data_IF_824896313389
#
_entry.id   IF_824896313389
#
_cell.length_a   1.000
_cell.length_b   1.000
_cell.length_c   1.000
_cell.angle_alpha   90.00
_cell.angle_beta   90.00
_cell.angle_gamma   90.00
#
_symmetry.space_group_name_H-M   'P 1'
#
loop_
_entity.id
_entity.type
_entity.pdbx_description
1 polymer ?
#
# COMPACT_ATOMS: atom_id res chain seq x y z
N UNK A 1 -3.85 36.79 49.96
CA UNK A 1 -3.53 35.34 49.51
C UNK A 1 -2.35 35.65 49.06
N UNK A 2 -1.10 34.57 49.34
CA UNK A 2 0.19 35.29 48.74
C UNK A 2 0.58 34.78 47.39
N UNK A 3 0.82 36.31 47.20
CA UNK A 3 1.92 35.67 45.54
C UNK A 3 2.53 35.07 45.20
N UNK A 4 3.13 34.30 45.79
CA UNK A 4 3.81 33.12 45.47
C UNK A 4 2.80 31.63 45.36
N UNK A 5 1.95 31.39 45.97
CA UNK A 5 0.74 30.66 45.43
C UNK A 5 0.48 31.04 44.22
N UNK A 6 0.11 31.90 43.74
CA UNK A 6 -0.58 32.31 42.56
C UNK A 6 0.66 32.15 40.98
N UNK A 7 1.96 32.21 41.38
CA UNK A 7 3.09 31.74 40.62
C UNK A 7 3.46 30.11 40.45
N UNK A 8 2.95 29.62 41.52
CA UNK A 8 3.04 27.83 41.59
C UNK A 8 1.46 27.57 41.14
N UNK A 9 0.52 27.78 41.07
CA UNK A 9 -0.83 28.09 40.34
C UNK A 9 -0.72 27.89 39.20
N UNK A 10 0.22 28.73 38.97
CA UNK A 10 -0.17 29.34 36.97
C UNK A 10 1.20 28.45 36.51
N UNK A 11 2.37 28.15 37.23
CA UNK A 11 2.92 27.13 37.06
C UNK A 11 2.61 25.58 36.16
N UNK A 12 1.97 25.41 37.49
CA UNK A 12 1.01 24.25 37.38
C UNK A 12 -0.02 24.21 36.31
N UNK A 13 -0.34 24.96 36.13
CA UNK A 13 -1.74 24.77 34.61
C UNK A 13 -0.72 25.17 33.51
N UNK A 14 0.39 25.85 33.30
CA UNK A 14 0.99 25.88 32.25
C UNK A 14 1.82 24.19 32.07
N UNK A 15 2.34 23.41 33.13
CA UNK A 15 2.33 22.21 32.87
C UNK A 15 1.91 21.56 32.21
N UNK A 16 0.70 21.69 32.80
CA UNK A 16 -0.99 20.79 32.56
C UNK A 16 -1.51 20.74 31.16
N UNK A 17 -0.92 22.22 31.09
CA UNK A 17 -1.55 22.31 29.21
C UNK A 17 -0.64 21.88 28.17
N UNK A 18 0.24 21.21 28.82
CA UNK A 18 1.70 20.89 28.17
C UNK A 18 1.65 19.67 27.37
N UNK A 19 0.95 18.24 28.57
CA UNK A 19 0.58 17.50 28.47
C UNK A 19 -0.38 16.54 27.43
N UNK A 20 -1.38 17.62 26.92
CA UNK A 20 -2.17 17.27 25.98
C UNK A 20 -1.85 17.48 24.45
N UNK A 21 -0.81 16.97 24.39
CA UNK A 21 -0.29 16.82 23.07
C UNK A 21 -0.97 15.06 22.85
N UNK A 22 -2.22 15.44 22.39
CA UNK A 22 -3.10 14.25 22.10
C UNK A 22 -2.40 13.21 21.41
N UNK A 23 -2.30 11.66 21.69
CA UNK A 23 -1.63 10.29 21.01
C UNK A 23 -2.41 10.59 19.47
N UNK A 24 -3.50 10.17 19.56
CA UNK A 24 -3.93 10.48 18.07
C UNK A 24 -3.25 11.41 17.03
N UNK A 25 -2.69 12.42 17.21
CA UNK A 25 -1.62 12.92 16.36
C UNK A 25 -0.42 11.96 15.87
N UNK A 26 0.17 11.62 16.76
CA UNK A 26 1.02 10.58 16.61
C UNK A 26 1.39 9.64 15.85
N UNK A 27 0.03 8.87 16.27
CA UNK A 27 -0.73 7.63 15.38
C UNK A 27 -1.16 7.58 14.08
N UNK A 28 -1.87 8.95 13.97
CA UNK A 28 -1.66 9.37 12.41
C UNK A 28 -0.82 9.39 11.51
N UNK A 29 -0.11 10.71 11.84
CA UNK A 29 1.40 10.39 11.09
C UNK A 29 2.16 8.88 11.05
N UNK A 30 2.24 8.58 12.25
CA UNK A 30 3.02 7.28 11.44
C UNK A 30 1.96 6.03 11.05
N UNK A 31 0.73 6.57 10.77
CA UNK A 31 -0.45 5.35 10.10
C UNK A 31 0.60 5.65 8.40
N UNK A 32 0.12 7.35 8.28
CA UNK A 32 0.59 7.76 6.80
C UNK A 32 1.89 7.43 5.94
N UNK A 33 2.83 7.37 7.40
CA UNK A 33 4.36 7.09 7.13
C UNK A 33 4.07 5.57 6.67
N UNK A 34 3.53 4.57 6.77
CA UNK A 34 3.35 3.28 6.56
C UNK A 34 2.73 2.90 5.42
N UNK A 35 1.42 3.99 5.36
CA UNK A 35 0.73 3.58 4.20
C UNK A 35 1.33 4.14 2.75
N UNK A 36 2.53 5.04 2.89
CA UNK A 36 2.95 5.97 1.63
C UNK A 36 4.23 4.63 1.74
N UNK A 37 4.87 4.47 2.53
CA UNK A 37 6.21 3.23 2.76
C UNK A 37 5.87 1.64 2.16
N UNK A 38 4.57 1.67 2.00
CA UNK A 38 3.93 -0.12 2.08
C UNK A 38 3.91 0.50 0.00
N UNK A 39 3.19 1.57 0.18
CA UNK A 39 2.70 1.76 -1.31
C UNK A 39 4.08 2.00 -2.75
N UNK A 40 4.82 3.02 -1.93
CA UNK A 40 6.05 3.93 -3.08
C UNK A 40 6.77 2.33 -2.58
N UNK A 41 7.11 1.58 -1.93
CA UNK A 41 7.82 0.27 -1.82
C UNK A 41 7.18 -0.83 -2.57
N UNK A 42 6.28 -0.58 -2.96
CA UNK A 42 5.79 -1.94 -3.79
C UNK A 42 6.14 -1.73 -5.28
N UNK A 43 6.03 -0.35 -5.71
CA UNK A 43 6.83 0.32 -7.46
C UNK A 43 8.09 0.40 -7.31
N UNK A 44 9.13 0.92 -5.84
CA UNK A 44 10.34 0.27 -6.07
C UNK A 44 10.46 -0.87 -6.45
N UNK A 45 10.00 -1.70 -5.55
CA UNK A 45 10.61 -3.17 -5.99
C UNK A 45 10.36 -3.58 -7.19
N UNK A 46 9.16 -3.52 -7.85
CA UNK A 46 9.05 -3.80 -8.99
C UNK A 46 9.88 -2.94 -10.15
N UNK A 47 10.41 -1.57 -9.80
CA UNK A 47 11.48 -1.00 -10.84
C UNK A 47 12.59 -1.65 -10.56
N UNK A 48 12.85 -2.07 -9.50
CA UNK A 48 14.39 -2.94 -8.88
C UNK A 48 14.10 -4.41 -9.36
N UNK A 49 12.86 -5.15 -9.97
CA UNK A 49 12.64 -6.24 -10.55
C UNK A 49 12.52 -7.39 -9.06
N UNK A 50 12.24 -6.31 -7.86
CA UNK A 50 12.89 -7.26 -6.59
C UNK A 50 11.21 -7.64 -6.59
N UNK A 51 10.46 -8.51 -7.49
CA UNK A 51 9.33 -9.13 -7.55
C UNK A 51 8.46 -10.07 -6.18
N UNK A 52 9.47 -10.52 -5.56
CA UNK A 52 9.66 -11.14 -4.31
C UNK A 52 9.16 -10.32 -3.10
N UNK A 53 10.09 -9.16 -3.07
CA UNK A 53 9.33 -8.02 -2.33
C UNK A 53 8.02 -7.28 -2.70
N UNK A 54 8.00 -6.78 -3.96
CA UNK A 54 6.57 -6.62 -4.31
C UNK A 54 5.48 -7.59 -4.38
N UNK A 55 5.64 -8.79 -4.38
CA UNK A 55 4.20 -9.54 -4.20
C UNK A 55 4.12 -9.55 -2.27
N UNK A 56 5.27 -9.46 -1.55
CA UNK A 56 4.80 -9.29 0.21
C UNK A 56 4.20 -8.40 0.42
N UNK A 57 4.25 -6.95 -0.37
CA UNK A 57 3.25 -6.13 -0.05
C UNK A 57 1.86 -5.67 -0.36
N UNK A 58 1.50 -7.13 -1.14
CA UNK A 58 -0.06 -6.85 -1.50
C UNK A 58 -0.93 -7.72 -0.64
N UNK A 59 -2.18 -7.31 -1.10
CA UNK A 59 -3.27 -7.65 -0.41
C UNK A 59 -3.54 -9.20 -0.96
N UNK A 60 -3.77 -10.81 0.50
CA UNK A 60 -4.22 -11.66 0.19
C UNK A 60 -5.38 -11.61 -0.90
N UNK A 61 -6.37 -10.49 -1.14
CA UNK A 61 -7.04 -10.62 -2.53
C UNK A 61 -6.21 -10.65 -3.59
N UNK A 62 -5.66 -9.17 -4.02
CA UNK A 62 -4.67 -9.16 -4.78
C UNK A 62 -3.49 -10.30 -5.49
N UNK A 63 -3.02 -11.15 -4.44
CA UNK A 63 -2.31 -12.24 -4.87
C UNK A 63 -3.25 -13.94 -5.17
N UNK A 64 -4.90 -13.53 -4.39
CA UNK A 64 -5.47 -14.62 -5.09
C UNK A 64 -5.82 -14.08 -6.75
N UNK A 65 -6.39 -12.92 -6.80
CA UNK A 65 -6.93 -12.70 -8.09
C UNK A 65 -6.10 -12.84 -9.13
N UNK A 66 -4.93 -12.15 -9.04
CA UNK A 66 -3.80 -12.71 -10.02
C UNK A 66 -3.90 -14.01 -10.09
N UNK A 67 -3.18 -15.10 -9.11
CA UNK A 67 -3.06 -16.31 -9.24
C UNK A 67 -4.28 -16.96 -10.37
N UNK A 68 -5.87 -16.69 -10.02
CA UNK A 68 -6.90 -16.87 -10.71
C UNK A 68 -6.70 -16.59 -12.35
N UNK A 69 -6.24 -15.14 -12.29
CA UNK A 69 -6.33 -14.60 -14.16
C UNK A 69 -4.93 -15.37 -14.74
N UNK A 70 -3.91 -15.79 -14.22
CA UNK A 70 -2.56 -16.48 -14.33
C UNK A 70 -3.47 -18.07 -15.38
N UNK A 71 -4.17 -18.44 -13.75
CA UNK A 71 -4.75 -19.71 -13.98
C UNK A 71 -5.43 -20.27 -15.09
N UNK A 72 -6.63 -19.20 -15.02
CA UNK A 72 -7.53 -18.78 -16.19
C UNK A 72 -6.56 -18.84 -17.32
N UNK A 73 -5.80 -17.38 -17.79
CA UNK A 73 -5.24 -17.37 -19.00
C UNK A 73 -4.45 -18.62 -19.41
N UNK A 74 -3.67 -19.89 -18.41
CA UNK A 74 -2.91 -20.52 -19.07
C UNK A 74 -3.75 -21.39 -19.57
N UNK A 75 -4.94 -21.57 -18.98
CA UNK A 75 -6.04 -22.49 -19.73
C UNK A 75 -7.34 -22.56 -20.38
N UNK A 76 -7.36 -21.37 -21.00
CA UNK A 76 -7.74 -20.84 -22.41
C UNK A 76 -6.60 -21.37 -23.44
N UNK A 77 -5.31 -21.89 -23.27
CA UNK A 77 -4.20 -22.34 -24.18
C UNK A 77 -4.92 -23.59 -24.64
N UNK A 78 -3.93 -24.39 -25.23
CA UNK A 78 -3.47 -26.06 -25.43
C UNK A 78 -3.45 -26.56 -24.32
N UNK A 79 -2.25 -25.65 -22.98
CA UNK A 79 -1.76 -26.36 -21.85
C UNK A 79 -2.74 -27.01 -20.70
N UNK A 80 -3.03 -27.53 -20.31
CA UNK A 80 -3.80 -27.78 -18.81
C UNK A 80 -3.15 -27.80 -17.66
N UNK A 81 -3.26 -26.96 -16.59
CA UNK A 81 -2.37 -27.46 -15.52
C UNK A 81 -3.64 -27.17 -14.99
N UNK A 82 -3.09 -27.89 -13.33
CA UNK A 82 -4.30 -27.36 -12.04
C UNK A 82 -3.89 -25.97 -11.02
N UNK A 83 -5.05 -25.64 -10.16
CA UNK A 83 -5.07 -24.38 -10.24
C UNK A 83 -3.52 -24.11 -8.92
N UNK A 84 -3.29 -25.34 -8.39
CA UNK A 84 -2.54 -25.84 -7.28
C UNK A 84 -1.01 -25.66 -7.86
N UNK A 85 -0.81 -25.95 -8.94
CA UNK A 85 0.15 -26.07 -9.56
C UNK A 85 0.62 -24.42 -9.94
N UNK A 86 -0.10 -23.49 -10.12
CA UNK A 86 0.00 -22.25 -10.64
C UNK A 86 0.39 -21.76 -9.55
N UNK A 87 -0.26 -21.96 -7.85
CA UNK A 87 -0.59 -21.32 -6.36
C UNK A 87 0.94 -21.93 -6.12
N UNK A 88 1.36 -23.09 -6.48
CA UNK A 88 2.70 -23.58 -5.68
C UNK A 88 3.85 -23.24 -6.24
N UNK A 89 4.05 -22.53 -7.70
CA UNK A 89 4.87 -21.35 -8.80
C UNK A 89 5.03 -19.96 -8.15
N UNK A 90 3.86 -19.91 -7.69
CA UNK A 90 3.80 -18.29 -7.49
C UNK A 90 4.44 -18.26 -5.37
N UNK A 91 4.01 -19.41 -4.80
CA UNK A 91 4.70 -19.62 -3.34
C UNK A 91 5.59 -19.52 -3.53
N UNK A 92 6.65 -20.60 -4.40
CA UNK A 92 7.87 -20.61 -4.88
C UNK A 92 9.25 -19.43 -5.55
N UNK A 93 7.86 -18.78 -6.34
CA UNK A 93 8.49 -17.64 -7.04
C UNK A 93 9.33 -18.47 -8.32
N UNK A 94 8.89 -19.27 -8.73
CA UNK A 94 8.93 -19.80 -9.73
C UNK A 94 8.94 -19.37 -10.96
N UNK A 95 8.94 -19.92 -12.23
CA UNK A 95 8.69 -19.88 -13.75
C UNK A 95 7.92 -19.12 -14.07
N UNK A 96 6.50 -19.43 -13.27
CA UNK A 96 5.42 -18.81 -13.68
C UNK A 96 5.33 -17.31 -13.33
N UNK A 97 5.70 -16.88 -12.14
CA UNK A 97 5.67 -15.95 -11.00
C UNK A 97 6.52 -15.07 -11.97
N UNK A 98 7.89 -15.41 -12.22
CA UNK A 98 8.32 -14.80 -12.45
C UNK A 98 8.50 -14.12 -14.41
N UNK A 99 7.40 -14.97 -15.25
CA UNK A 99 6.97 -14.54 -16.30
C UNK A 99 5.88 -13.86 -16.28
N UNK A 100 5.39 -13.77 -15.09
CA UNK A 100 4.11 -12.75 -14.76
C UNK A 100 4.63 -11.30 -14.60
N UNK A 101 5.72 -11.67 -13.67
CA UNK A 101 6.03 -9.95 -13.26
C UNK A 101 6.92 -9.48 -14.65
N UNK A 102 7.48 -9.90 -15.13
CA UNK A 102 8.25 -9.64 -16.01
C UNK A 102 7.28 -9.09 -17.07
N UNK A 103 6.26 -9.56 -17.78
CA UNK A 103 5.07 -9.18 -18.31
C UNK A 103 4.38 -8.28 -17.73
N UNK A 104 4.25 -7.89 -16.75
CA UNK A 104 3.49 -6.66 -15.75
C UNK A 104 4.64 -5.55 -16.05
N UNK A 105 5.51 -5.62 -15.66
CA UNK A 105 6.52 -4.24 -15.71
C UNK A 105 6.76 -3.69 -17.19
N UNK A 106 6.93 -4.75 -18.34
CA UNK A 106 6.80 -4.41 -19.32
C UNK A 106 5.84 -3.12 -20.17
N UNK A 107 4.51 -3.89 -19.70
CA UNK A 107 3.03 -3.33 -19.90
C UNK A 107 2.71 -1.86 -19.16
N UNK A 108 3.30 -1.90 -18.00
CA UNK A 108 3.63 -0.60 -16.93
C UNK A 108 4.81 -0.36 -16.11
N UNK A 109 4.89 1.04 -16.28
CA UNK A 109 6.16 1.09 -15.74
C UNK A 109 6.08 2.14 -14.46
N UNK A 110 6.67 1.56 -13.71
CA UNK A 110 6.54 1.82 -12.20
C UNK A 110 7.73 3.46 -12.19
N UNK A 111 8.59 3.32 -12.91
CA UNK A 111 9.36 4.97 -12.64
C UNK A 111 7.89 5.73 -13.62
N UNK A 112 7.32 5.70 -14.00
CA UNK A 112 5.94 6.87 -14.31
C UNK A 112 5.39 7.02 -12.56
N UNK A 113 5.06 6.16 -11.92
CA UNK A 113 3.83 6.13 -11.14
C UNK A 113 5.33 7.02 -9.63
N UNK A 114 6.58 6.70 -9.73
CA UNK A 114 7.24 7.10 -9.30
C UNK A 114 7.84 8.73 -9.33
N UNK A 115 8.22 9.17 -9.98
CA UNK A 115 8.56 10.24 -10.98
C UNK A 115 7.74 11.38 -11.81
N UNK A 116 6.57 10.96 -12.12
CA UNK A 116 5.95 11.74 -13.08
C UNK A 116 4.50 11.74 -12.17
N UNK A 117 4.30 11.82 -10.70
CA UNK A 117 3.15 11.80 -9.82
C UNK A 117 3.23 12.65 -8.55
N UNK A 118 2.29 13.11 -8.19
CA UNK A 118 2.33 13.35 -6.68
C UNK A 118 1.15 12.59 -5.90
N UNK A 119 2.13 12.48 -4.34
CA UNK A 119 1.15 11.12 -3.75
C UNK A 119 0.38 12.10 -2.87
N UNK A 120 -0.86 11.88 -2.21
CA UNK A 120 -1.35 12.47 -0.88
C UNK A 120 -2.23 11.45 -0.48
N UNK A 121 -2.03 10.99 1.26
CA UNK A 121 -2.96 10.36 1.55
C UNK A 121 -4.28 10.85 1.74
N UNK A 122 -5.42 10.10 1.34
CA UNK A 122 -6.67 10.61 1.91
C UNK A 122 -6.87 10.16 2.87
N UNK A 123 -8.50 9.54 3.06
CA UNK A 123 -8.90 8.88 4.34
C UNK A 123 -8.49 7.71 4.57
N UNK A 124 -7.81 7.43 5.97
CA UNK A 124 -7.59 6.62 7.02
C UNK A 124 -8.60 5.81 7.78
N UNK A 125 -8.70 4.49 7.56
CA UNK A 125 -9.84 4.01 8.10
C UNK A 125 -8.84 3.30 9.22
N UNK A 126 -9.35 2.19 9.99
CA UNK A 126 -9.10 1.14 10.99
C UNK A 126 -8.32 0.31 10.47
N UNK A 127 -9.09 -0.59 9.33
CA UNK A 127 -8.59 -1.52 8.10
C UNK A 127 -8.57 -1.24 7.16
N UNK A 128 -8.95 0.00 6.61
CA UNK A 128 -7.75 0.76 4.79
C UNK A 128 -7.88 2.04 5.08
N UNK A 129 -7.22 2.21 4.07
CA UNK A 129 -6.48 3.77 3.39
C UNK A 129 -6.94 3.86 2.16
N UNK A 130 -7.17 5.16 1.20
CA UNK A 130 -6.89 5.82 0.24
C UNK A 130 -5.85 6.24 0.08
N UNK A 131 -4.58 6.05 -0.48
CA UNK A 131 -4.05 7.36 -1.74
C UNK A 131 -4.20 7.67 -2.83
N UNK A 132 -4.28 8.88 -2.70
CA UNK A 132 -4.48 9.86 -3.69
C UNK A 132 -3.62 9.97 -4.57
N UNK A 133 -3.24 9.68 -6.16
CA UNK A 133 -1.99 9.57 -7.10
C UNK A 133 -2.34 10.41 -8.07
N UNK A 134 -2.28 11.85 -8.06
CA UNK A 134 -2.30 12.46 -9.21
C UNK A 134 -1.12 13.06 -10.47
N UNK A 135 -1.24 12.46 -11.28
CA UNK A 135 -0.07 12.28 -12.63
C UNK A 135 0.41 14.01 -13.04
N UNK A 136 1.30 14.28 -13.14
CA UNK A 136 1.95 15.67 -13.64
C UNK A 136 1.52 16.38 -14.68
N UNK A 137 0.94 15.17 -15.49
CA UNK A 137 -0.07 15.49 -16.85
C UNK A 137 -1.18 15.16 -17.03
N UNK A 138 -2.00 15.21 -15.90
CA UNK A 138 -2.91 14.09 -15.71
C UNK A 138 -4.93 15.64 -15.11
N UNK A 139 -5.47 15.59 -15.78
CA UNK A 139 -6.57 16.54 -14.67
C UNK A 139 -7.29 15.47 -13.48
N UNK A 140 -7.31 14.13 -13.76
CA UNK A 140 -7.64 13.16 -13.15
C UNK A 140 -6.54 12.87 -12.03
N UNK A 141 -7.32 12.53 -10.97
CA UNK A 141 -6.94 11.39 -9.66
C UNK A 141 -7.16 10.45 -9.89
N UNK A 142 -6.37 9.38 -9.29
CA UNK A 142 -6.48 8.21 -9.47
C UNK A 142 -6.29 7.80 -8.03
N UNK A 143 -7.35 6.35 -7.40
CA UNK A 143 -6.92 6.11 -5.89
C UNK A 143 -6.21 5.44 -6.02
N UNK A 144 -5.57 5.04 -4.92
CA UNK A 144 -4.57 3.28 -4.50
C UNK A 144 -5.33 3.26 -3.45
N UNK A 145 -5.78 1.62 -3.47
CA UNK A 145 -6.36 1.29 -1.73
C UNK A 145 -5.27 0.18 -1.32
N UNK A 146 -5.59 0.71 -0.20
CA UNK A 146 -4.48 0.10 1.15
C UNK A 146 -5.49 -0.43 1.91
N UNK A 147 -5.12 -1.85 2.58
CA UNK A 147 -5.60 -2.44 3.64
C UNK A 147 -5.08 -2.76 4.61
N UNK A 148 -5.44 -3.48 6.08
CA UNK A 148 -4.74 -3.63 6.92
C UNK A 148 -4.79 -4.90 7.02
N UNK A 149 -3.83 -6.09 7.09
CA UNK A 149 -4.25 -7.41 7.14
C UNK A 149 -3.11 -7.83 7.91
N UNK A 150 -3.36 -8.55 8.97
CA UNK A 150 -2.48 -9.15 10.45
C UNK A 150 -1.88 -8.06 11.12
N UNK A 151 -2.48 -6.54 11.00
CA UNK A 151 -1.64 -5.91 11.77
C UNK A 151 -0.85 -4.56 10.36
N UNK A 152 -0.78 -5.22 9.65
CA UNK A 152 0.38 -4.71 8.35
C UNK A 152 -0.76 -4.04 7.45
N UNK A 153 0.02 -3.03 6.71
CA UNK A 153 -0.68 -2.43 5.85
C UNK A 153 -0.05 -3.08 4.37
N UNK A 154 -1.20 -3.15 3.65
CA UNK A 154 -0.90 -3.59 2.44
C UNK A 154 -1.27 -3.13 0.84
N UNK A 155 -0.75 -3.46 0.23
CA UNK A 155 -1.12 -2.83 -1.23
C UNK A 155 -2.30 -3.35 -2.01
N UNK A 156 -3.27 -2.83 -2.46
CA UNK A 156 -4.55 -3.39 -3.01
C UNK A 156 -4.09 -3.18 -4.30
N UNK A 157 -3.08 -3.63 -4.99
CA UNK A 157 -3.07 -3.69 -6.68
C UNK A 157 -4.57 -3.98 -7.06
N UNK A 158 -5.16 -5.23 -7.27
CA UNK A 158 -6.50 -5.41 -7.86
C UNK A 158 -7.68 -4.72 -7.38
N UNK A 159 -7.43 -4.24 -6.17
CA UNK A 159 -9.01 -3.04 -5.85
C UNK A 159 -8.53 -1.96 -6.03
N UNK A 160 -7.09 -1.53 -6.69
CA UNK A 160 -7.20 0.09 -7.01
C UNK A 160 -7.34 -0.15 -8.57
N UNK A 161 -7.07 -1.13 -9.99
CA UNK A 161 -6.95 -1.23 -10.87
C UNK A 161 -7.82 -1.79 -11.74
N UNK A 162 -8.13 -3.38 -11.09
CA UNK A 162 -9.40 -3.82 -11.70
C UNK A 162 -10.72 -4.13 -11.67
N UNK A 163 -11.10 -3.02 -10.69
CA UNK A 163 -12.36 -3.21 -9.97
C UNK A 163 -13.41 -1.75 -11.21
N UNK A 164 -12.31 -1.25 -12.27
CA UNK A 164 -13.23 -0.24 -12.97
C UNK A 164 -13.80 -1.68 -14.29
N UNK A 165 -14.99 -2.40 -13.81
CA UNK A 165 -16.27 -2.87 -14.68
C UNK A 165 -17.57 -1.72 -14.73
#
# INVERSE_FOLDING_TARGET
>A
MNLKIKYHLAIILCILSLTLLSPAIIFADKAEDEILGVTEGFFIALKEKRFADAWNLLTNKSKDTIIDEVYGGINKTKTKIGKEVVKEEFDKKGDLFLIYWNAFVKDFDPSTVLEQSVWNVGEIKPDRAILILRYKRSEYDSELKIYKEDGKWRFGLVESYWTRK
#
